data_IF_757404545637
#
_entry.id   IF_757404545637
#
_cell.length_a   1.000
_cell.length_b   1.000
_cell.length_c   1.000
_cell.angle_alpha   90.00
_cell.angle_beta   90.00
_cell.angle_gamma   90.00
#
_symmetry.space_group_name_H-M   'P 1'
#
loop_
_entity.id
_entity.type
_entity.pdbx_description
1 polymer ?
#
# COMPACT_ATOMS: atom_id res chain seq x y z
N UNK A 1 -15.55 11.31 -13.14
CA UNK A 1 -14.70 11.32 -11.46
C UNK A 1 -13.77 12.32 -11.55
N UNK A 2 -13.19 13.22 -10.74
CA UNK A 2 -12.54 13.75 -10.38
C UNK A 2 -10.96 13.37 -9.65
N UNK A 3 -10.05 13.37 -9.94
CA UNK A 3 -8.36 13.01 -9.35
C UNK A 3 -8.49 13.42 -7.32
N UNK A 4 -9.59 14.12 -6.94
CA UNK A 4 -9.52 14.45 -5.52
C UNK A 4 -10.93 13.36 -4.94
N UNK A 5 -12.20 12.75 -6.02
CA UNK A 5 -12.85 12.18 -5.72
C UNK A 5 -12.24 10.28 -5.22
N UNK A 6 -10.99 9.80 -6.22
CA UNK A 6 -10.46 9.00 -6.11
C UNK A 6 -9.46 8.96 -5.08
N UNK A 7 -8.67 9.84 -4.94
CA UNK A 7 -7.72 10.24 -3.62
C UNK A 7 -8.26 10.16 -2.34
N UNK A 8 -9.39 10.21 -2.31
CA UNK A 8 -10.65 10.52 -1.06
C UNK A 8 -11.37 8.71 -0.75
N UNK A 9 -10.85 7.91 -1.90
CA UNK A 9 -11.34 6.81 -1.96
C UNK A 9 -9.93 5.56 -1.34
N UNK A 10 -9.04 6.19 -1.35
CA UNK A 10 -7.96 5.06 -1.64
C UNK A 10 -8.07 4.17 -0.28
N UNK A 11 -7.69 2.48 -0.71
CA UNK A 11 -7.60 1.68 0.68
C UNK A 11 -7.27 1.79 1.56
N UNK A 12 -7.28 2.03 2.83
CA UNK A 12 -6.80 2.04 4.15
C UNK A 12 -7.28 1.01 4.77
N UNK A 13 -5.95 0.30 5.73
CA UNK A 13 -5.98 -0.64 7.09
C UNK A 13 -5.74 0.21 7.85
N UNK A 14 -6.80 -0.04 9.03
CA UNK A 14 -6.82 0.66 10.41
C UNK A 14 -6.78 -0.85 11.19
N UNK A 15 -6.81 -1.99 10.72
CA UNK A 15 -7.03 -3.49 11.61
C UNK A 15 -8.70 -4.07 11.40
N UNK A 16 -8.58 -5.37 11.38
CA UNK A 16 -9.91 -5.96 11.71
C UNK A 16 -11.08 -5.90 12.28
N UNK A 17 -10.28 -4.71 13.82
CA UNK A 17 -11.97 -4.57 14.10
C UNK A 17 -12.21 -2.72 14.06
N UNK A 18 -11.67 -2.00 13.17
CA UNK A 18 -11.99 -0.95 12.89
C UNK A 18 -13.40 -0.84 12.11
N UNK A 19 -13.77 0.00 12.38
CA UNK A 19 -15.37 -0.33 11.69
C UNK A 19 -15.20 1.02 10.43
N UNK A 20 -14.63 1.58 9.96
CA UNK A 20 -13.87 1.74 8.56
C UNK A 20 -13.62 0.54 7.77
N UNK A 21 -13.42 -1.00 8.04
CA UNK A 21 -13.25 -1.78 7.52
C UNK A 21 -13.90 -2.18 6.75
N UNK A 22 -15.80 -2.25 7.00
CA UNK A 22 -16.55 -2.23 6.30
C UNK A 22 -16.62 -1.25 4.81
N UNK A 23 -16.41 0.13 5.07
CA UNK A 23 -16.07 0.82 3.91
C UNK A 23 -15.30 0.89 2.62
N UNK A 24 -14.21 -0.32 2.59
CA UNK A 24 -13.32 -0.16 1.62
C UNK A 24 -13.84 -1.43 1.05
N UNK A 25 -14.27 -2.69 1.25
CA UNK A 25 -14.61 -3.76 0.90
C UNK A 25 -15.18 -3.52 -0.68
N UNK A 26 -15.40 -2.57 -0.80
CA UNK A 26 -16.12 -2.36 -2.85
C UNK A 26 -14.87 -2.43 -3.94
N UNK A 27 -14.20 -1.08 -2.39
CA UNK A 27 -12.60 -0.45 -3.63
C UNK A 27 -11.91 -2.01 -3.72
N UNK A 28 -11.77 -3.06 -2.86
CA UNK A 28 -10.76 -3.55 -2.33
C UNK A 28 -10.92 -4.67 -3.24
N UNK A 29 -12.32 -5.47 -3.78
CA UNK A 29 -13.00 -6.19 -5.14
C UNK A 29 -12.81 -5.22 -5.73
N UNK A 30 -12.67 -4.18 -6.46
CA UNK A 30 -12.31 -3.55 -7.83
C UNK A 30 -10.88 -3.87 -8.13
N UNK A 31 -10.11 -3.47 -7.09
CA UNK A 31 -8.46 -3.74 -7.48
C UNK A 31 -8.63 -4.84 -7.70
N UNK A 32 -8.86 -5.89 -6.67
CA UNK A 32 -8.35 -7.15 -6.93
C UNK A 32 -9.10 -8.16 -8.44
N UNK A 33 -10.16 -7.54 -8.81
CA UNK A 33 -10.36 -7.63 -10.32
C UNK A 33 -9.18 -7.31 -11.45
N UNK A 34 -9.15 -6.00 -11.17
CA UNK A 34 -8.17 -5.59 -12.31
C UNK A 34 -6.49 -5.42 -11.69
N UNK A 35 -5.81 -6.53 -10.94
CA UNK A 35 -4.82 -6.53 -10.43
C UNK A 35 -4.51 -7.72 -11.36
N UNK A 36 -2.93 -6.68 -12.11
CA UNK A 36 -2.78 -7.85 -13.40
C UNK A 36 -1.28 -7.88 -12.66
N UNK A 37 -0.20 -8.73 -12.33
CA UNK A 37 0.68 -8.83 -11.88
C UNK A 37 1.70 -8.73 -13.27
N UNK A 38 1.41 -8.82 -14.76
CA UNK A 38 2.33 -8.60 -15.56
C UNK A 38 2.70 -7.08 -15.48
N UNK A 39 1.27 -6.23 -15.28
CA UNK A 39 1.74 -4.82 -15.02
C UNK A 39 1.50 -4.05 -13.99
N UNK A 40 2.29 -4.49 -13.08
CA UNK A 40 2.52 -3.75 -11.25
C UNK A 40 2.31 -2.12 -11.60
N UNK A 41 1.91 -1.61 -10.75
CA UNK A 41 2.07 0.01 -10.35
C UNK A 41 3.28 0.79 -10.19
N UNK A 42 3.90 1.68 -10.69
CA UNK A 42 5.39 2.15 -10.28
C UNK A 42 5.24 3.18 -9.31
N UNK A 43 3.74 3.99 -9.30
CA UNK A 43 3.58 4.70 -8.43
C UNK A 43 3.72 4.07 -6.59
N UNK A 44 4.54 4.22 -5.71
CA UNK A 44 4.72 4.41 -4.27
C UNK A 44 3.06 4.09 -3.52
N UNK A 45 2.46 4.65 -4.23
CA UNK A 45 1.47 4.87 -2.85
C UNK A 45 0.09 4.18 -3.45
N UNK A 46 0.13 3.30 -4.97
CA UNK A 46 -0.59 2.55 -5.35
C UNK A 46 -0.07 1.19 -4.78
N UNK A 47 1.33 1.23 -4.66
CA UNK A 47 1.53 -0.23 -4.28
C UNK A 47 1.20 -0.26 -2.26
N UNK A 48 1.29 1.08 -1.87
CA UNK A 48 1.03 0.81 -0.35
C UNK A 48 -0.68 0.43 -0.62
N UNK A 49 -1.29 1.36 -1.45
CA UNK A 49 -3.23 0.52 -1.64
C UNK A 49 -2.68 -0.50 -1.81
N UNK A 50 -2.45 -1.72 -2.68
CA UNK A 50 -2.38 -3.08 -2.99
C UNK A 50 -1.75 -3.62 -1.86
N UNK A 51 -0.69 -2.71 -0.55
CA UNK A 51 -0.65 -3.55 0.43
C UNK A 51 -1.77 -3.42 1.47
N UNK A 52 -2.25 -2.38 1.54
CA UNK A 52 -3.71 -2.79 2.23
C UNK A 52 -4.75 -3.23 1.52
N UNK A 53 -5.08 -3.56 0.26
CA UNK A 53 -5.86 -4.56 -0.15
C UNK A 53 -5.44 -5.99 -0.13
N UNK A 54 -3.88 -6.58 0.33
CA UNK A 54 -4.05 -7.66 0.65
C UNK A 54 -3.68 -7.90 2.27
N UNK A 55 -4.07 -6.77 3.29
CA UNK A 55 -4.32 -7.19 4.57
C UNK A 55 -5.74 -7.31 4.83
N UNK A 56 -7.08 -6.72 3.76
CA UNK A 56 -7.91 -6.79 3.87
C UNK A 56 -8.54 -8.64 3.49
N UNK A 57 -8.01 -9.09 2.04
CA UNK A 57 -8.14 -10.03 1.57
C UNK A 57 -7.32 -11.69 2.72
N UNK A 58 -6.62 -10.92 3.38
CA UNK A 58 -5.69 -12.33 4.57
C UNK A 58 -6.98 -12.02 5.55
N UNK A 59 -7.65 -11.22 6.12
CA UNK A 59 -8.75 -10.89 6.71
C UNK A 59 -10.20 -11.24 6.01
N UNK A 60 -10.18 -11.75 5.49
CA UNK A 60 -11.68 -11.87 4.70
C UNK A 60 -12.41 -10.82 4.51
N UNK A 61 -12.31 -9.58 4.71
CA UNK A 61 -12.77 -8.53 4.93
C UNK A 61 -12.98 -8.15 3.06
N UNK A 62 -14.24 -8.74 2.83
CA UNK A 62 -14.53 -8.71 1.04
C UNK A 62 -16.38 -8.36 1.29
N UNK A 63 -16.68 -7.75 -0.06
CA UNK A 63 -17.79 -7.30 0.36
C UNK A 63 -18.82 -8.73 0.32
N UNK A 64 -19.92 -8.08 1.29
CA UNK A 64 -21.25 -9.28 1.79
C UNK A 64 -21.59 -10.39 0.59
N UNK A 65 -21.61 -9.46 -0.48
CA UNK A 65 -22.51 -9.91 -1.83
C UNK A 65 -21.57 -10.86 -2.36
N UNK A 66 -20.48 -11.07 -2.13
CA UNK A 66 -19.30 -12.07 -2.43
C UNK A 66 -20.05 -13.78 -2.58
N UNK A 67 -19.84 -14.30 -3.17
CA UNK A 67 -19.61 -15.92 -2.78
C UNK A 67 -18.91 -16.59 -2.51
N UNK A 68 -18.49 -17.88 -1.88
CA UNK A 68 -17.22 -18.76 -1.66
C UNK A 68 -16.17 -18.92 -2.41
N UNK A 69 -16.93 -19.02 -3.75
CA UNK A 69 -16.17 -19.17 -4.91
C UNK A 69 -15.34 -17.87 -5.32
N UNK A 70 -15.93 -16.45 -5.40
CA UNK A 70 -15.54 -15.14 -5.14
C UNK A 70 -14.56 -14.87 -4.49
N UNK A 71 -14.49 -15.09 -3.24
CA UNK A 71 -13.80 -15.02 -2.22
C UNK A 71 -12.86 -15.77 -2.06
N UNK A 72 -12.61 -17.14 -2.53
CA UNK A 72 -11.51 -17.84 -2.92
C UNK A 72 -10.85 -17.54 -4.10
N UNK A 73 -11.10 -17.11 -5.01
CA UNK A 73 -10.57 -16.38 -6.24
C UNK A 73 -10.13 -15.15 -5.60
N UNK A 74 -10.61 -14.34 -4.91
CA UNK A 74 -10.15 -13.21 -4.77
C UNK A 74 -8.69 -13.61 -3.41
N UNK A 75 -8.64 -14.47 -3.13
CA UNK A 75 -7.81 -14.70 -1.83
C UNK A 75 -6.56 -15.40 -2.45
N UNK A 76 -6.79 -16.02 -4.01
CA UNK A 76 -5.75 -16.54 -4.27
C UNK A 76 -5.21 -15.17 -4.72
N UNK A 77 -4.94 -14.14 -5.25
CA UNK A 77 -4.26 -12.80 -5.43
C UNK A 77 -3.36 -12.56 -4.57
N UNK A 78 -3.49 -12.63 -3.41
CA UNK A 78 -2.43 -12.37 -2.06
C UNK A 78 -1.00 -12.77 -2.17
N UNK A 79 -0.59 -13.89 -3.15
CA UNK A 79 0.63 -14.01 -3.19
C UNK A 79 1.36 -13.15 -4.14
N UNK A 80 0.40 -12.79 -5.41
CA UNK A 80 1.13 -12.19 -6.49
C UNK A 80 1.32 -10.71 -5.94
N UNK A 81 0.24 -9.55 -5.12
CA UNK A 81 0.01 -8.76 -4.77
C UNK A 81 1.39 -8.61 -3.39
N UNK A 82 1.51 -9.87 -2.49
CA UNK A 82 2.80 -9.69 -1.80
C UNK A 82 4.22 -9.67 -2.44
N UNK A 83 3.93 -10.11 -3.54
CA UNK A 83 5.22 -10.33 -4.44
C UNK A 83 5.42 -9.09 -5.21
N UNK A 84 4.48 -8.13 -5.68
CA UNK A 84 4.92 -7.15 -5.73
C UNK A 84 5.02 -5.90 -5.10
N UNK A 85 4.63 -5.79 -3.97
CA UNK A 85 4.97 -4.61 -2.63
C UNK A 85 5.89 -5.36 -2.57
N UNK A 86 6.75 -6.21 -2.82
CA UNK A 86 7.80 -6.76 -1.81
C UNK A 86 9.03 -6.74 -2.87
N UNK A 87 8.92 -6.39 -4.19
CA UNK A 87 9.61 -6.80 -5.37
C UNK A 87 9.93 -4.73 -5.54
N UNK A 88 8.83 -4.10 -5.51
CA UNK A 88 8.54 -2.73 -5.17
C UNK A 88 9.60 -2.26 -4.14
N UNK A 89 9.22 -2.48 -3.41
CA UNK A 89 10.34 -2.04 -1.93
C UNK A 89 11.76 -2.37 -1.95
N UNK A 90 12.21 -3.95 -2.40
CA UNK A 90 13.24 -4.16 -2.71
C UNK A 90 14.31 -3.34 -3.67
N UNK A 91 13.34 -2.62 -4.52
CA UNK A 91 14.04 -1.39 -5.70
C UNK A 91 14.47 -0.65 -5.33
N UNK A 92 14.22 0.14 -3.92
CA UNK A 92 14.14 1.28 -3.53
C UNK A 92 15.96 1.17 -2.70
N UNK A 93 16.87 2.12 -3.52
CA UNK A 93 18.08 2.57 -3.14
C UNK A 93 18.18 4.18 -2.63
N UNK A 94 19.26 4.24 -2.51
CA UNK A 94 20.09 5.50 -2.00
C UNK A 94 19.76 6.77 -3.41
N UNK A 95 19.59 5.90 -4.53
CA UNK A 95 19.65 6.92 -5.97
C UNK A 95 18.35 7.11 -6.45
N UNK A 96 17.32 6.54 -5.89
CA UNK A 96 15.43 6.61 -6.09
C UNK A 96 14.89 7.27 -4.75
N UNK A 97 15.28 7.09 -3.82
CA UNK A 97 14.65 6.88 -2.63
C UNK A 97 14.22 8.52 -2.76
N UNK A 98 14.56 9.49 -2.75
CA UNK A 98 13.66 10.89 -2.75
C UNK A 98 12.71 10.90 -3.92
N UNK A 99 12.81 10.25 -4.97
CA UNK A 99 11.61 10.40 -6.35
C UNK A 99 10.74 9.62 -5.44
N UNK A 100 11.07 8.54 -5.09
CA UNK A 100 9.82 7.16 -4.62
C UNK A 100 8.74 7.49 -3.72
N UNK A 101 9.78 8.46 -2.60
CA UNK A 101 8.80 9.00 -1.57
C UNK A 101 8.22 10.53 -1.52
N UNK A 102 8.55 10.92 -2.74
CA UNK A 102 7.44 12.32 -2.83
C UNK A 102 6.43 12.03 -3.42
N UNK A 103 5.61 13.06 -2.37
CA UNK A 103 3.76 13.02 -2.33
C UNK A 103 2.76 11.76 -2.10
N UNK A 104 3.69 11.46 -1.41
CA UNK A 104 3.07 10.24 -0.54
C UNK A 104 2.21 11.41 0.72
N UNK A 105 0.94 11.07 0.38
CA UNK A 105 0.07 11.32 1.26
C UNK A 105 0.11 10.93 2.57
N UNK A 106 -0.12 11.97 3.51
CA UNK A 106 -0.05 12.08 5.31
C UNK A 106 -0.87 10.21 5.52
N UNK A 107 -1.82 10.30 4.66
CA UNK A 107 -2.97 8.62 5.68
C UNK A 107 -1.95 7.59 5.36
N UNK A 108 -0.81 7.33 4.06
CA UNK A 108 -0.17 6.57 4.13
C UNK A 108 1.57 6.46 4.54
N UNK A 109 1.83 7.41 5.41
CA UNK A 109 3.00 7.89 6.55
C UNK A 109 3.49 6.31 7.13
N UNK A 110 2.39 6.06 7.82
CA UNK A 110 2.46 4.99 8.51
C UNK A 110 2.91 3.87 7.86
N UNK A 111 1.85 3.17 6.55
CA UNK A 111 2.56 2.03 5.94
C UNK A 111 3.76 2.56 5.39
N UNK A 112 4.16 3.22 4.98
CA UNK A 112 5.59 3.57 3.94
C UNK A 112 6.63 3.50 4.80
N UNK A 113 6.44 3.68 6.19
CA UNK A 113 7.65 3.43 7.42
C UNK A 113 7.76 2.18 7.49
N UNK A 114 6.68 1.26 7.37
CA UNK A 114 6.23 -0.02 7.81
C UNK A 114 7.08 -0.95 7.18
N UNK A 115 6.74 -0.20 5.57
CA UNK A 115 6.81 -1.72 4.33
C UNK A 115 8.54 -1.16 3.84
N UNK A 116 8.72 0.21 4.18
CA UNK A 116 9.99 0.29 4.18
C UNK A 116 11.15 -0.55 5.23
N UNK A 117 10.90 -0.51 6.34
CA UNK A 117 11.16 -1.34 7.36
C UNK A 117 11.35 -2.73 7.02
N UNK A 118 10.13 -3.29 6.97
CA UNK A 118 9.61 -5.00 6.85
C UNK A 118 10.97 -4.99 5.27
N UNK A 119 11.01 -4.80 4.68
CA UNK A 119 11.74 -4.79 3.21
C UNK A 119 13.58 -4.48 3.48
N UNK A 120 13.89 -3.72 4.54
CA UNK A 120 14.84 -3.57 5.05
C UNK A 120 15.55 -2.70 4.28
N UNK A 121 14.96 -1.41 3.49
CA UNK A 121 15.67 -0.54 2.97
C UNK A 121 16.72 0.05 3.68
N UNK A 122 17.04 0.10 4.97
CA UNK A 122 17.92 0.58 6.12
C UNK A 122 19.27 -0.32 5.24
N UNK A 123 19.33 -1.07 4.75
CA UNK A 123 20.51 -1.81 3.87
C UNK A 123 21.34 -1.12 2.84
N UNK A 124 20.54 -0.43 1.75
CA UNK A 124 20.75 -0.28 1.11
C UNK A 124 20.81 1.29 0.84
N UNK A 125 19.89 2.14 1.59
CA UNK A 125 20.09 3.33 2.16
C UNK A 125 20.29 3.99 3.43
N UNK A 126 21.25 4.58 3.10
CA UNK A 126 21.78 5.54 4.43
C UNK A 126 20.83 6.62 5.27
N UNK A 127 21.00 7.34 6.15
CA UNK A 127 20.41 8.06 7.01
C UNK A 127 20.49 9.87 6.39
N UNK A 128 21.68 9.38 5.97
CA UNK A 128 22.26 10.95 4.67
C UNK A 128 21.22 11.39 3.95
N UNK A 129 21.15 10.19 3.20
CA UNK A 129 20.18 10.09 1.90
C UNK A 129 18.25 9.92 2.53
N UNK A 130 17.97 9.51 3.29
CA UNK A 130 16.53 9.20 3.80
C UNK A 130 15.80 10.21 4.78
N UNK A 131 16.99 10.73 5.71
CA UNK A 131 15.92 10.97 6.37
C UNK A 131 15.59 12.96 5.80
N UNK A 132 16.57 13.58 4.85
CA UNK A 132 15.93 14.40 4.28
C UNK A 132 14.67 14.77 3.33
N UNK A 133 14.78 12.93 2.70
CA UNK A 133 13.65 12.68 2.05
C UNK A 133 12.56 12.90 2.44
N UNK A 134 12.33 12.01 3.36
CA UNK A 134 11.12 11.57 4.19
C UNK A 134 10.67 13.01 4.66
N UNK A 135 11.41 13.90 5.54
CA UNK A 135 10.86 15.55 5.67
C UNK A 135 10.74 16.55 4.57
N UNK A 136 11.18 16.09 3.51
CA UNK A 136 10.73 16.99 2.66
C UNK A 136 9.44 16.41 2.23
N UNK A 137 9.21 14.83 2.08
CA UNK A 137 7.50 13.98 1.65
C UNK A 137 6.75 14.53 3.02
N UNK A 138 6.90 15.44 4.07
CA UNK A 138 6.19 15.89 4.72
C UNK A 138 6.09 14.72 6.28
N UNK A 139 7.09 13.45 6.05
CA UNK A 139 6.94 12.20 7.19
C UNK A 139 7.68 13.03 8.07
N UNK A 140 6.85 13.34 9.38
CA UNK A 140 7.59 13.57 10.26
C UNK A 140 7.91 11.81 11.50
N UNK A 141 8.80 11.69 12.12
CA UNK A 141 9.57 11.39 12.87
C UNK A 141 9.45 12.03 14.75
N UNK A 142 7.87 11.48 14.88
CA UNK A 142 7.96 12.18 16.57
C UNK A 142 7.00 13.37 16.22
N UNK A 143 6.43 13.71 17.16
CA UNK A 143 5.54 14.72 18.06
C UNK A 143 6.26 16.24 17.94
N UNK A 144 5.92 17.21 17.24
CA UNK A 144 6.88 18.48 17.42
C UNK A 144 5.68 18.78 18.33
#
# INVERSE_FOLDING_TARGET
MSDEDVAARRVRFFGVHDLAAGWYAERVAELVDRFDPANVPTNIADIIELHNVQQYLEHGLLPNAFTEEERNQAKERIPQICSAVARFFSAIDNTNFAAMVAGVGHEYHGDLLDLLGRNKAFKRCDGATVLPALRAAGVHLGHV
#
